data_IF_084530260360
#
_entry.id   IF_084530260360
#
_cell.length_a   1.000
_cell.length_b   1.000
_cell.length_c   1.000
_cell.angle_alpha   90.00
_cell.angle_beta   90.00
_cell.angle_gamma   90.00
#
_symmetry.space_group_name_H-M   'P 1'
#
loop_
_entity.id
_entity.type
_entity.pdbx_description
1 polymer ?
#
# COMPACT_ATOMS: atom_id res chain seq x y z
N UNK A 1 9.18 -3.02 3.72
CA UNK A 1 7.97 -4.01 4.56
C UNK A 1 8.06 -5.24 5.48
N UNK A 2 6.95 -5.42 5.88
CA UNK A 2 7.37 -6.67 7.12
C UNK A 2 7.31 -8.23 6.03
N UNK A 3 8.89 -8.93 6.75
CA UNK A 3 9.55 -9.69 5.65
C UNK A 3 8.30 -10.93 5.22
N UNK A 4 6.84 -11.12 6.76
CA UNK A 4 5.72 -11.60 6.37
C UNK A 4 4.54 -11.48 5.03
N UNK A 5 4.88 -10.38 5.02
CA UNK A 5 4.04 -9.29 4.32
C UNK A 5 4.53 -9.52 2.64
N UNK A 6 5.97 -9.26 2.49
CA UNK A 6 6.57 -9.32 1.21
C UNK A 6 6.85 -10.75 1.23
N UNK A 7 6.44 -12.11 1.62
CA UNK A 7 6.51 -13.58 1.50
C UNK A 7 5.40 -14.01 1.11
N UNK A 8 4.54 -13.16 1.54
CA UNK A 8 2.52 -13.26 0.80
C UNK A 8 2.92 -12.64 -0.40
N UNK A 9 3.59 -11.50 -0.46
CA UNK A 9 3.63 -10.92 -2.27
C UNK A 9 4.24 -12.21 -3.19
N UNK A 10 5.15 -12.16 -2.80
CA UNK A 10 6.41 -13.39 -3.76
C UNK A 10 5.82 -14.75 -3.69
N UNK A 11 4.72 -15.18 -2.69
CA UNK A 11 4.43 -16.61 -2.71
C UNK A 11 2.97 -17.01 -3.32
N UNK A 12 2.48 -15.88 -4.09
CA UNK A 12 0.86 -15.57 -4.37
C UNK A 12 0.53 -14.76 -5.38
N UNK A 13 1.87 -13.55 -5.96
CA UNK A 13 1.61 -12.92 -6.66
C UNK A 13 2.38 -13.39 -7.75
N UNK A 14 1.95 -14.64 -8.17
CA UNK A 14 2.96 -15.36 -9.25
C UNK A 14 2.45 -14.98 -11.01
N UNK A 15 3.25 -15.15 -11.79
CA UNK A 15 2.84 -15.34 -13.13
C UNK A 15 2.43 -16.58 -13.63
N UNK A 16 1.24 -16.04 -14.55
CA UNK A 16 0.17 -16.33 -14.64
C UNK A 16 -0.66 -16.86 -14.17
N UNK A 17 -0.99 -16.14 -12.38
CA UNK A 17 -1.51 -15.97 -11.76
C UNK A 17 -2.18 -14.48 -11.34
N UNK A 18 -1.24 -13.43 -11.28
CA UNK A 18 -1.48 -11.83 -11.08
C UNK A 18 -1.19 -11.24 -12.28
N UNK A 19 -0.03 -11.63 -12.98
CA UNK A 19 0.24 -11.28 -14.19
C UNK A 19 0.76 -11.82 -15.32
N UNK A 20 1.14 -11.62 -16.55
CA UNK A 20 1.88 -12.32 -17.43
C UNK A 20 2.97 -11.57 -17.96
N UNK A 21 4.19 -12.71 -17.92
CA UNK A 21 5.36 -12.19 -17.83
C UNK A 21 5.54 -12.25 -19.24
N UNK A 22 6.02 -10.96 -20.13
CA UNK A 22 6.60 -11.41 -21.74
C UNK A 22 7.73 -11.17 -21.53
N UNK A 23 8.69 -11.72 -22.03
CA UNK A 23 10.09 -11.84 -21.89
C UNK A 23 10.93 -10.87 -22.70
N UNK A 24 9.96 -10.18 -23.70
CA UNK A 24 10.53 -8.62 -24.52
C UNK A 24 9.65 -7.59 -24.25
N UNK A 25 8.46 -7.59 -23.24
CA UNK A 25 7.79 -6.76 -23.73
C UNK A 25 7.21 -6.15 -22.53
N UNK A 26 6.07 -5.61 -22.11
CA UNK A 26 5.01 -4.68 -21.32
C UNK A 26 4.54 -5.93 -20.57
N UNK A 27 4.89 -6.46 -19.16
CA UNK A 27 4.25 -7.12 -18.64
C UNK A 27 2.66 -7.04 -18.14
N UNK A 28 1.67 -7.87 -18.47
CA UNK A 28 -0.14 -7.60 -18.61
C UNK A 28 -0.11 -8.18 -17.21
N UNK A 29 -0.88 -6.99 -16.48
CA UNK A 29 -1.66 -7.52 -14.69
C UNK A 29 -2.81 -7.83 -14.93
N UNK A 30 -2.86 -9.14 -14.31
CA UNK A 30 -4.33 -10.01 -14.43
C UNK A 30 -5.49 -9.63 -13.48
N UNK A 31 -4.98 -8.63 -12.52
CA UNK A 31 -5.79 -8.01 -11.33
C UNK A 31 -6.85 -6.81 -12.12
N UNK A 32 -6.64 -6.71 -12.94
CA UNK A 32 -7.66 -5.59 -13.71
C UNK A 32 -8.87 -5.44 -12.98
N UNK A 33 -9.38 -4.31 -12.61
CA UNK A 33 -10.67 -4.11 -11.88
C UNK A 33 -11.19 -4.57 -10.37
N UNK A 34 -9.80 -4.96 -10.52
CA UNK A 34 -9.74 -4.59 -8.36
C UNK A 34 -9.37 -3.17 -7.71
N UNK A 35 -9.08 -2.72 -7.01
CA UNK A 35 -8.77 -1.26 -6.16
C UNK A 35 -8.35 -1.43 -5.00
N UNK A 36 -7.21 -1.16 -4.42
CA UNK A 36 -6.59 -1.15 -3.08
C UNK A 36 -5.87 -0.01 -1.91
N UNK A 37 -6.43 -0.21 -1.21
CA UNK A 37 -5.98 0.56 0.20
C UNK A 37 -4.82 0.28 0.72
N UNK A 38 -3.64 1.16 0.83
CA UNK A 38 -2.69 0.96 1.76
C UNK A 38 -2.56 2.15 2.84
N UNK A 39 -2.14 1.20 3.96
CA UNK A 39 -2.12 2.27 5.47
C UNK A 39 -0.98 1.76 6.19
N UNK A 40 0.03 2.73 6.02
CA UNK A 40 1.41 2.93 6.62
C UNK A 40 1.34 2.93 7.77
N UNK A 41 2.24 2.71 8.40
CA UNK A 41 2.05 3.10 9.97
C UNK A 41 3.35 3.24 10.35
N UNK A 42 4.25 4.72 11.09
CA UNK A 42 5.70 4.13 11.57
C UNK A 42 5.82 4.96 12.60
N UNK A 43 6.66 4.10 13.73
CA UNK A 43 7.20 4.50 14.74
C UNK A 43 7.56 5.99 15.20
N UNK A 44 8.76 6.11 14.50
CA UNK A 44 9.85 7.07 14.47
C UNK A 44 10.11 8.33 13.42
N UNK A 45 9.28 7.61 12.58
CA UNK A 45 9.21 8.76 10.91
C UNK A 45 8.51 9.52 10.93
N UNK A 46 8.71 10.92 10.49
CA UNK A 46 8.04 11.73 10.22
C UNK A 46 7.75 11.55 8.90
N UNK A 47 5.81 12.01 8.07
CA UNK A 47 5.61 12.56 7.03
C UNK A 47 6.67 13.03 6.22
N UNK A 48 7.88 14.23 6.50
CA UNK A 48 8.96 15.01 5.71
C UNK A 48 9.58 14.52 5.69
N UNK A 49 10.31 13.29 6.55
CA UNK A 49 11.66 12.92 5.97
C UNK A 49 10.85 11.15 5.27
N UNK A 50 9.77 10.37 5.65
CA UNK A 50 9.29 10.09 4.63
C UNK A 50 9.50 10.13 3.44
N UNK A 51 8.53 11.60 2.64
CA UNK A 51 8.08 11.72 1.55
C UNK A 51 8.91 12.20 0.92
N UNK A 52 9.75 13.37 1.33
CA UNK A 52 11.22 14.03 0.65
C UNK A 52 12.47 13.12 1.06
N UNK A 53 13.16 12.32 2.07
CA UNK A 53 14.23 12.05 2.17
C UNK A 53 13.88 10.23 1.57
N UNK A 54 13.01 9.76 2.53
CA UNK A 54 12.92 8.82 1.86
C UNK A 54 12.17 7.88 0.51
N UNK A 55 11.71 9.05 0.09
CA UNK A 55 11.04 9.47 -1.63
C UNK A 55 9.73 8.28 -1.33
N UNK A 56 8.99 8.20 -0.29
CA UNK A 56 7.87 7.15 0.14
C UNK A 56 8.28 5.82 -0.57
N UNK A 57 9.87 5.30 -0.73
CA UNK A 57 10.08 4.10 -1.35
C UNK A 57 9.31 2.47 -1.15
N UNK A 58 9.10 2.30 0.40
CA UNK A 58 8.26 1.46 0.54
C UNK A 58 6.89 1.34 0.06
N UNK A 59 5.89 2.62 0.20
CA UNK A 59 4.42 2.83 -0.80
C UNK A 59 5.15 2.68 -2.25
N UNK A 60 6.09 3.50 -2.76
CA UNK A 60 6.36 3.77 -4.33
C UNK A 60 6.58 1.79 -4.74
N UNK A 61 7.03 0.90 -4.08
CA UNK A 61 7.64 -0.31 -3.88
C UNK A 61 6.12 -1.05 -3.88
N UNK A 62 5.06 -1.22 -2.90
CA UNK A 62 4.16 -1.78 -3.05
C UNK A 62 2.92 -1.25 -4.06
N UNK A 63 2.94 -0.17 -4.10
CA UNK A 63 1.62 0.45 -5.26
C UNK A 63 2.18 0.55 -6.33
N UNK A 64 3.48 0.77 -6.84
CA UNK A 64 3.99 0.61 -8.51
C UNK A 64 4.32 -0.46 -9.09
N UNK A 65 5.04 -1.40 -7.66
CA UNK A 65 6.61 -2.16 -7.82
C UNK A 65 5.82 -3.57 -8.00
N UNK A 66 4.42 -3.83 -7.56
CA UNK A 66 3.66 -4.69 -6.78
C UNK A 66 1.88 -4.30 -7.44
N UNK A 67 1.71 -3.68 -6.76
CA UNK A 67 -0.16 -3.45 -6.99
C UNK A 67 -0.42 -3.43 -8.80
N UNK A 68 0.32 -2.05 -9.21
CA UNK A 68 0.02 -1.50 -10.48
C UNK A 68 0.60 -2.72 -11.23
N UNK A 69 1.82 -3.39 -11.21
CA UNK A 69 2.04 -4.41 -12.33
C UNK A 69 1.01 -5.09 -12.51
N UNK A 70 0.38 -5.91 -11.21
CA UNK A 70 -0.46 -6.43 -11.24
C UNK A 70 -1.72 -6.37 -12.05
N UNK A 71 -2.13 -5.12 -12.26
CA UNK A 71 -3.33 -4.56 -13.26
C UNK A 71 -4.20 -3.71 -11.61
N UNK A 72 -3.74 -3.90 -10.68
CA UNK A 72 -4.86 -3.02 -9.55
C UNK A 72 -4.66 -1.64 -10.00
N UNK A 73 -5.68 -1.07 -9.68
CA UNK A 73 -6.01 0.41 -10.12
C UNK A 73 -6.85 1.55 -8.82
N UNK A 74 -6.61 2.56 -8.97
CA UNK A 74 -7.09 3.23 -8.21
C UNK A 74 -7.06 2.76 -6.55
N UNK A 75 -5.60 3.08 -6.28
CA UNK A 75 -5.00 2.56 -5.16
C UNK A 75 -4.57 3.66 -4.15
N UNK A 76 -5.58 3.76 -3.14
CA UNK A 76 -5.82 4.85 -2.29
C UNK A 76 -4.46 4.45 -0.81
N UNK A 77 -4.37 5.47 -0.64
CA UNK A 77 -2.60 5.54 0.59
C UNK A 77 -2.84 6.51 1.71
N UNK A 78 -2.54 5.91 2.97
CA UNK A 78 -2.41 6.69 3.93
C UNK A 78 -1.32 6.66 4.65
N UNK A 79 -0.58 7.72 5.02
CA UNK A 79 0.47 7.33 6.04
C UNK A 79 0.30 8.12 7.52
N UNK A 80 0.66 7.10 8.53
CA UNK A 80 0.26 7.93 9.86
C UNK A 80 1.78 7.66 10.81
N UNK A 81 2.69 8.53 11.43
CA UNK A 81 3.55 8.56 12.17
C UNK A 81 4.16 10.54 12.15
N UNK A 82 4.98 10.16 13.19
CA UNK A 82 5.49 9.27 13.99
C UNK A 82 4.43 8.86 14.73
N UNK A 83 4.15 7.55 15.04
CA UNK A 83 3.23 6.99 16.30
C UNK A 83 4.04 7.12 17.78
N UNK A 84 5.02 7.89 18.23
CA UNK A 84 5.49 8.28 19.18
C UNK A 84 4.81 9.43 19.81
N UNK A 85 4.54 10.26 18.92
CA UNK A 85 4.10 11.74 19.00
C UNK A 85 2.38 11.87 19.36
N UNK A 86 1.86 10.72 18.76
CA UNK A 86 0.10 10.48 19.54
C UNK A 86 -0.10 9.85 20.32
N UNK A 87 -0.83 11.15 21.26
CA UNK A 87 -1.40 10.75 22.41
C UNK A 87 -2.77 9.68 22.47
N UNK A 88 -3.53 9.59 23.41
CA UNK A 88 -4.44 8.47 23.19
C UNK A 88 -6.07 8.93 22.17
N UNK A 89 -6.11 10.33 22.53
CA UNK A 89 -6.87 11.22 21.85
C UNK A 89 -7.25 11.05 19.82
N UNK A 90 -5.22 11.44 19.68
CA UNK A 90 -4.84 11.19 18.33
C UNK A 90 -5.31 10.13 17.81
N UNK A 91 -4.23 8.87 18.72
CA UNK A 91 -4.88 7.51 18.77
C UNK A 91 -6.25 7.32 18.18
N UNK A 92 -6.71 7.32 19.11
CA UNK A 92 -8.64 7.57 18.76
C UNK A 92 -9.35 8.14 17.29
N UNK A 93 -9.32 9.07 17.12
CA UNK A 93 -8.94 9.59 15.89
C UNK A 93 -8.57 9.35 14.64
N UNK A 94 -7.50 8.72 14.74
CA UNK A 94 -7.03 8.18 13.41
C UNK A 94 -7.66 6.64 13.11
N UNK A 95 -7.86 5.79 14.25
CA UNK A 95 -9.40 4.69 14.25
C UNK A 95 -10.47 5.59 13.68
N UNK A 96 -10.90 6.58 14.18
CA UNK A 96 -12.46 6.53 13.75
C UNK A 96 -12.19 7.25 12.10
N UNK A 97 -10.84 7.59 11.79
CA UNK A 97 -11.29 7.76 10.11
C UNK A 97 -10.74 6.82 9.53
N UNK A 98 -9.75 5.78 9.83
CA UNK A 98 -9.86 4.40 9.09
C UNK A 98 -11.25 3.42 8.79
N UNK A 99 -11.55 3.78 9.62
CA UNK A 99 -13.09 3.24 10.19
C UNK A 99 -14.03 3.85 8.79
N UNK A 100 -13.96 5.04 8.84
CA UNK A 100 -14.59 6.52 7.46
C UNK A 100 -14.14 5.57 6.64
N UNK A 101 -12.73 5.74 6.37
CA UNK A 101 -12.47 5.28 4.75
C UNK A 101 -12.60 4.01 4.15
N UNK A 102 -12.88 3.15 5.37
CA UNK A 102 -13.39 1.38 5.05
C UNK A 102 -14.64 1.64 4.50
N UNK A 103 -15.48 2.57 5.45
CA UNK A 103 -16.91 2.22 5.43
C UNK A 103 -16.75 2.98 3.29
N UNK A 104 -16.25 4.32 2.99
CA UNK A 104 -15.66 4.40 1.55
C UNK A 104 -16.16 3.12 0.78
N UNK A 105 -14.59 2.41 1.25
CA UNK A 105 -14.23 1.72 -0.09
C UNK A 105 -15.62 0.53 0.12
N UNK A 106 -16.46 0.09 0.63
CA UNK A 106 -17.58 -0.83 0.40
C UNK A 106 -18.60 0.42 -0.74
N UNK A 107 -18.69 1.26 -0.72
CA UNK A 107 -19.57 1.97 -1.94
C UNK A 107 -19.09 2.41 -3.35
N UNK A 108 -17.88 1.14 -3.70
CA UNK A 108 -17.25 1.62 -5.00
C UNK A 108 -17.61 0.58 -5.61
#
# INVERSE_FOLDING_TARGET
MPAIMKGFFDRTFLPGITFKSNKGGISEGLLKGKTARIITTAGDLSIDTYEEVYRSSGLVQLQKGILEYCGVSSIQNTFIGPLYELNEKDRKEWIEQIKNLSASDTKQ
#
